data_IF_507841723719
#
_entry.id   IF_507841723719
#
_cell.length_a   1.000
_cell.length_b   1.000
_cell.length_c   1.000
_cell.angle_alpha   90.00
_cell.angle_beta   90.00
_cell.angle_gamma   90.00
#
_symmetry.space_group_name_H-M   'P 1'
#
loop_
_entity.id
_entity.type
_entity.pdbx_description
1 polymer ?
#
# COMPACT_ATOMS: atom_id res chain seq x y z
N UNK A 1 9.50 -23.06 -21.76
CA UNK A 1 7.98 -22.85 -20.96
C UNK A 1 6.99 -23.08 -22.02
N UNK A 2 5.96 -24.32 -21.53
CA UNK A 2 4.78 -24.70 -22.35
C UNK A 2 3.76 -24.30 -21.87
N UNK A 3 2.50 -24.70 -22.61
CA UNK A 3 1.34 -24.04 -22.09
C UNK A 3 0.81 -24.56 -20.92
N UNK A 4 1.35 -25.34 -20.46
CA UNK A 4 1.08 -26.18 -18.78
C UNK A 4 1.64 -25.34 -18.15
N UNK A 5 3.40 -25.10 -18.23
CA UNK A 5 4.04 -24.19 -17.19
C UNK A 5 3.26 -22.81 -16.65
N UNK A 6 2.56 -22.07 -18.05
CA UNK A 6 2.53 -20.75 -18.08
C UNK A 6 1.03 -20.90 -17.43
N UNK A 7 0.09 -22.01 -17.49
CA UNK A 7 -0.98 -22.04 -16.61
C UNK A 7 -0.64 -22.61 -15.45
N UNK A 8 -0.24 -23.52 -14.73
CA UNK A 8 0.83 -23.46 -13.51
C UNK A 8 0.86 -22.42 -12.63
N UNK A 9 1.78 -21.28 -13.25
CA UNK A 9 2.41 -19.90 -12.70
C UNK A 9 0.94 -19.05 -12.57
N UNK A 10 0.07 -19.48 -13.78
CA UNK A 10 -1.43 -18.06 -13.53
C UNK A 10 -2.31 -18.50 -12.30
N UNK A 11 -2.62 -20.16 -12.51
CA UNK A 11 -3.15 -20.74 -10.85
C UNK A 11 -2.26 -20.60 -9.40
N UNK A 12 -1.10 -20.86 -9.42
CA UNK A 12 0.27 -20.67 -8.27
C UNK A 12 -0.51 -19.02 -7.87
N UNK A 13 -0.28 -18.34 -8.77
CA UNK A 13 -0.30 -16.37 -8.41
C UNK A 13 -1.98 -16.66 -7.78
N UNK A 14 -2.84 -17.09 -8.43
CA UNK A 14 -4.49 -16.76 -8.40
C UNK A 14 -4.83 -17.40 -7.14
N UNK A 15 -4.04 -18.64 -6.55
CA UNK A 15 -4.34 -19.27 -5.09
C UNK A 15 -3.40 -18.76 -3.86
N UNK A 16 -2.46 -18.04 -4.15
CA UNK A 16 -1.90 -16.89 -3.49
C UNK A 16 -3.30 -15.62 -2.93
N UNK A 17 -3.67 -15.08 -4.43
CA UNK A 17 -4.40 -14.38 -3.95
C UNK A 17 -5.84 -14.50 -3.13
N UNK A 18 -6.48 -16.23 -3.12
CA UNK A 18 -7.74 -16.64 -2.53
C UNK A 18 -6.92 -16.75 -1.25
N UNK A 19 -5.69 -16.75 -0.85
CA UNK A 19 -5.33 -17.03 0.38
C UNK A 19 -4.73 -15.66 1.15
N UNK A 20 -5.05 -15.16 0.68
CA UNK A 20 -4.59 -13.43 1.50
C UNK A 20 -5.58 -13.92 3.02
N UNK A 21 -5.07 -13.59 4.00
CA UNK A 21 -5.85 -13.67 5.14
C UNK A 21 -6.60 -12.16 4.85
N UNK A 22 -8.09 -12.59 5.28
CA UNK A 22 -9.08 -11.61 5.50
C UNK A 22 -9.38 -11.17 6.90
N UNK A 23 -9.71 -10.22 7.53
CA UNK A 23 -10.31 -9.90 9.02
C UNK A 23 -10.59 -8.66 9.22
N UNK A 24 -11.25 -8.01 10.40
CA UNK A 24 -11.43 -6.79 10.62
C UNK A 24 -10.39 -5.78 10.35
N UNK A 25 -9.41 -5.97 10.37
CA UNK A 25 -8.06 -4.94 10.22
C UNK A 25 -8.24 -4.46 8.98
N UNK A 26 -8.77 -4.67 7.92
CA UNK A 26 -9.24 -4.01 6.51
C UNK A 26 -9.68 -2.63 6.55
N UNK A 27 -11.13 -3.14 7.41
CA UNK A 27 -11.78 -2.07 8.15
C UNK A 27 -11.57 -0.81 8.55
N UNK A 28 -10.79 -1.42 9.80
CA UNK A 28 -9.47 -0.31 10.36
C UNK A 28 -8.39 0.09 9.40
N UNK A 29 -8.20 -0.20 8.64
CA UNK A 29 -7.04 0.17 7.74
C UNK A 29 -7.85 1.59 7.32
N UNK A 30 -9.24 1.19 6.46
CA UNK A 30 -10.00 2.30 5.75
C UNK A 30 -10.42 3.33 6.69
N UNK A 31 -10.60 2.75 7.82
CA UNK A 31 -11.29 3.78 9.22
C UNK A 31 -10.13 5.09 9.38
N UNK A 32 -9.16 4.15 9.21
CA UNK A 32 -7.32 5.17 9.95
C UNK A 32 -7.90 6.33 8.44
N UNK A 33 -7.48 5.59 7.39
CA UNK A 33 -7.30 6.38 5.85
C UNK A 33 -8.23 7.83 5.89
N UNK A 34 -9.55 7.33 6.08
CA UNK A 34 -10.66 8.10 5.97
C UNK A 34 -10.32 9.61 7.29
N UNK A 35 -10.04 9.09 7.84
CA UNK A 35 -9.79 9.56 9.72
C UNK A 35 -9.14 11.14 9.43
N UNK A 36 -7.98 10.28 9.25
CA UNK A 36 -6.60 11.35 8.55
C UNK A 36 -6.42 12.05 7.73
N UNK A 37 -7.06 11.42 6.53
CA UNK A 37 -6.82 11.79 5.28
C UNK A 37 -7.96 13.02 4.62
N UNK A 38 -9.16 12.08 5.10
CA UNK A 38 -10.50 13.19 4.49
C UNK A 38 -11.07 13.69 5.84
N UNK A 39 -11.06 13.50 6.66
CA UNK A 39 -11.53 14.28 8.12
C UNK A 39 -10.26 15.62 8.77
N UNK A 40 -9.04 14.92 8.43
CA UNK A 40 -8.13 15.84 9.25
C UNK A 40 -7.41 16.52 8.33
N UNK A 41 -7.53 16.27 6.90
CA UNK A 41 -7.03 17.23 6.20
C UNK A 41 -5.53 16.35 6.32
N UNK A 42 -5.00 15.44 6.45
CA UNK A 42 -3.73 14.87 5.97
C UNK A 42 -3.52 14.25 4.46
N UNK A 43 -2.59 13.66 4.38
CA UNK A 43 -2.23 12.73 3.73
C UNK A 43 -1.32 11.53 3.53
N UNK A 44 -2.35 10.60 3.01
CA UNK A 44 -1.59 9.44 2.61
C UNK A 44 0.06 9.02 2.47
N UNK A 45 0.77 8.95 3.07
CA UNK A 45 2.47 9.31 2.40
C UNK A 45 2.67 7.10 2.77
N UNK A 46 2.79 6.89 1.01
CA UNK A 46 3.29 5.64 0.93
C UNK A 46 4.97 5.12 1.01
N UNK A 47 4.93 4.15 1.50
CA UNK A 47 6.79 4.04 1.25
C UNK A 47 7.35 2.44 1.38
N UNK A 48 8.25 2.19 0.71
CA UNK A 48 8.44 0.77 0.93
C UNK A 48 9.80 1.01 -0.03
N UNK A 49 10.60 -0.30 -0.12
CA UNK A 49 11.81 -0.15 -0.96
C UNK A 49 11.73 -1.33 -1.89
N UNK A 50 12.71 -0.95 -2.86
CA UNK A 50 12.58 -1.68 -3.90
C UNK A 50 11.37 -2.61 -5.24
N UNK A 51 10.98 -3.61 -4.91
CA UNK A 51 9.71 -4.16 -5.61
C UNK A 51 8.16 -3.60 -4.65
N UNK A 52 8.55 -3.81 -3.51
CA UNK A 52 7.47 -3.61 -2.62
C UNK A 52 7.71 -1.97 -2.90
N UNK A 53 8.28 -0.92 -2.81
CA UNK A 53 8.58 0.62 -3.07
C UNK A 53 7.97 0.61 -4.09
N UNK A 54 7.80 -0.23 -5.74
CA UNK A 54 6.97 0.16 -6.62
C UNK A 54 5.60 -0.09 -6.36
N UNK A 55 4.98 -1.40 -5.74
CA UNK A 55 3.51 -1.76 -5.50
C UNK A 55 3.63 0.05 -4.46
N UNK A 56 4.09 0.58 -3.57
CA UNK A 56 3.51 1.41 -2.73
C UNK A 56 3.38 3.02 -3.38
N UNK A 57 4.26 2.95 -4.37
CA UNK A 57 4.09 4.08 -5.64
C UNK A 57 2.85 3.89 -6.24
N UNK A 58 2.77 2.83 -6.85
CA UNK A 58 1.36 2.39 -7.54
C UNK A 58 -0.03 2.73 -6.18
N UNK A 59 0.02 2.09 -5.61
CA UNK A 59 -1.31 2.39 -4.31
C UNK A 59 -1.03 4.07 -4.20
N UNK A 60 0.35 4.76 -4.29
CA UNK A 60 -0.56 6.24 -4.23
C UNK A 60 -0.77 7.29 -5.09
N UNK A 61 -0.45 6.82 -6.06
CA UNK A 61 -1.34 7.07 -7.80
C UNK A 61 -2.91 6.78 -8.17
N UNK A 62 -2.81 5.33 -7.12
CA UNK A 62 -4.30 4.76 -7.38
C UNK A 62 -5.21 5.73 -6.76
N UNK A 63 -4.90 5.58 -5.41
CA UNK A 63 -5.50 6.36 -4.08
C UNK A 63 -5.67 8.07 -4.58
N UNK A 64 -4.55 8.90 -4.94
CA UNK A 64 -4.79 10.02 -5.75
C UNK A 64 -5.92 9.96 -7.08
N UNK A 65 -5.98 9.25 -8.16
CA UNK A 65 -7.04 8.92 -8.89
C UNK A 65 -8.26 8.92 -8.61
N UNK A 66 -8.30 8.22 -7.44
CA UNK A 66 -9.89 8.14 -6.75
C UNK A 66 -10.41 8.87 -5.54
N UNK A 67 -9.55 10.34 -5.24
CA UNK A 67 -10.31 11.48 -4.08
C UNK A 67 -9.18 11.21 -3.22
N UNK A 68 -8.20 10.24 -2.78
CA UNK A 68 -7.83 10.25 -1.81
C UNK A 68 -6.18 11.02 -2.11
N UNK A 69 -5.90 12.07 -1.15
CA UNK A 69 -4.78 12.78 -1.28
C UNK A 69 -3.87 11.83 -0.75
N UNK A 70 -2.77 11.69 -1.68
CA UNK A 70 -1.22 10.28 -1.34
C UNK A 70 -0.61 10.68 -2.33
N UNK A 71 0.61 10.22 -1.42
CA UNK A 71 1.81 10.50 -1.83
C UNK A 71 2.98 9.18 -2.04
N UNK A 72 3.84 9.19 -2.62
CA UNK A 72 5.16 8.19 -2.47
C UNK A 72 6.41 8.70 -1.42
N UNK A 73 6.83 8.40 -0.94
CA UNK A 73 7.98 9.15 -0.52
C UNK A 73 9.16 7.68 0.06
N UNK A 74 10.05 8.24 -0.80
CA UNK A 74 11.14 6.89 -0.78
C UNK A 74 12.15 7.05 0.56
N UNK A 75 12.06 6.03 1.20
CA UNK A 75 12.33 5.69 2.58
C UNK A 75 13.60 6.47 2.82
N UNK A 76 14.86 6.04 1.10
CA UNK A 76 16.27 6.36 1.21
C UNK A 76 16.33 8.21 1.69
N UNK A 77 15.61 8.85 0.48
CA UNK A 77 15.91 9.91 0.35
C UNK A 77 14.93 11.06 1.47
N UNK A 78 14.48 10.20 1.93
CA UNK A 78 13.43 10.89 3.20
C UNK A 78 14.94 11.27 4.47
N UNK A 79 15.78 10.73 4.70
CA UNK A 79 16.64 10.57 5.13
C UNK A 79 17.87 11.88 4.59
N UNK A 80 17.18 12.41 3.45
CA UNK A 80 17.72 13.57 3.01
C UNK A 80 17.56 15.06 3.00
N UNK A 81 16.27 14.90 2.65
CA UNK A 81 15.31 16.06 3.40
C UNK A 81 14.02 15.85 2.58
N UNK A 82 13.66 14.78 2.38
CA UNK A 82 11.93 14.68 1.55
C UNK A 82 11.28 14.15 2.96
N UNK A 83 12.04 14.26 4.42
CA UNK A 83 10.89 14.08 5.29
C UNK A 83 9.73 15.25 5.78
N UNK A 84 10.57 16.28 5.01
CA UNK A 84 10.17 17.63 5.35
C UNK A 84 8.57 17.24 5.07
N UNK A 85 8.03 16.64 3.87
CA UNK A 85 7.03 16.49 3.50
C UNK A 85 5.46 16.04 4.78
N UNK A 86 6.08 15.56 5.69
CA UNK A 86 5.41 15.20 6.51
C UNK A 86 4.70 15.65 7.36
N UNK A 87 3.67 15.65 7.47
CA UNK A 87 2.67 16.90 8.76
C UNK A 87 1.88 15.71 10.21
N UNK A 88 1.91 16.50 11.07
CA UNK A 88 1.15 15.68 12.08
C UNK A 88 -0.18 14.71 11.57
N UNK A 89 -1.02 15.18 10.91
CA UNK A 89 -2.10 14.94 10.54
C UNK A 89 -1.83 13.63 9.64
N UNK A 90 -0.68 13.56 8.60
CA UNK A 90 -0.29 12.85 8.09
C UNK A 90 -0.70 10.74 8.40
N UNK A 91 -0.79 10.36 7.50
CA UNK A 91 -0.89 8.36 7.78
C UNK A 91 0.27 8.17 7.06
N UNK A 92 0.91 6.59 7.62
CA UNK A 92 2.22 6.08 6.53
C UNK A 92 0.93 4.73 6.16
N UNK A 93 1.21 4.70 5.06
CA UNK A 93 1.23 3.00 4.42
C UNK A 93 2.04 2.42 3.77
N UNK A 94 2.87 1.58 4.95
CA UNK A 94 3.92 1.24 4.40
C UNK A 94 3.84 -0.39 4.07
N UNK A 95 5.04 -0.77 2.99
CA UNK A 95 4.88 -2.14 2.19
C UNK A 95 6.19 -2.65 2.03
N UNK A 96 6.39 -3.80 3.28
CA UNK A 96 7.59 -4.01 3.31
C UNK A 96 7.17 -5.95 3.21
N UNK A 97 7.86 -6.61 2.77
CA UNK A 97 7.49 -7.94 3.10
C UNK A 97 8.40 -8.99 4.18
N UNK A 98 9.10 -8.54 4.22
CA UNK A 98 10.19 -9.19 5.66
C UNK A 98 9.71 -8.06 7.02
N UNK A 99 9.46 -6.70 6.50
CA UNK A 99 8.74 -6.33 8.02
C UNK A 99 9.97 -6.10 8.70
N UNK A 100 11.09 -6.04 7.90
CA UNK A 100 12.44 -5.88 8.43
C UNK A 100 13.49 -4.90 7.84
N UNK A 101 12.92 -4.06 6.71
CA UNK A 101 13.39 -3.33 6.06
C UNK A 101 14.20 -2.17 6.66
N UNK A 102 15.50 -1.75 6.67
CA UNK A 102 16.00 -1.09 7.63
C UNK A 102 15.60 0.31 7.88
N UNK A 103 15.35 1.15 6.17
CA UNK A 103 15.09 2.27 5.72
C UNK A 103 14.21 2.96 5.87
N UNK A 104 12.93 1.80 6.63
CA UNK A 104 11.97 2.08 6.81
C UNK A 104 11.53 2.15 8.36
N UNK A 105 12.17 1.19 8.85
CA UNK A 105 12.28 1.80 10.25
C UNK A 105 13.24 2.92 10.96
N UNK A 106 14.06 3.25 10.09
CA UNK A 106 14.76 4.25 10.04
C UNK A 106 13.67 5.01 9.86
N UNK A 107 12.66 5.67 8.64
CA UNK A 107 11.64 6.26 8.76
C UNK A 107 10.53 6.44 9.26
N UNK A 108 10.26 5.18 10.04
CA UNK A 108 9.71 5.55 10.87
C UNK A 108 9.65 6.59 12.09
N UNK A 109 11.17 6.13 12.42
CA UNK A 109 12.21 6.85 13.82
C UNK A 109 12.06 8.23 13.06
N UNK A 110 12.24 8.44 12.31
CA UNK A 110 12.45 10.17 11.80
C UNK A 110 11.15 10.58 11.89
N UNK A 111 10.41 10.01 11.04
CA UNK A 111 9.04 10.71 11.08
C UNK A 111 8.08 11.05 12.47
N UNK A 112 8.36 10.08 13.74
CA UNK A 112 8.15 10.59 15.01
C UNK A 112 9.43 11.44 15.66
N UNK A 113 10.05 11.11 15.39
CA UNK A 113 11.30 12.44 15.82
C UNK A 113 10.89 13.90 15.13
N UNK A 114 9.87 14.38 13.77
CA UNK A 114 9.56 15.21 13.36
C UNK A 114 7.97 15.97 14.04
N UNK A 115 6.81 14.67 13.36
CA UNK A 115 5.91 14.90 14.07
C UNK A 115 5.20 14.44 15.26
N UNK A 116 5.85 13.35 15.74
CA UNK A 116 5.38 13.08 16.97
C UNK A 116 4.53 11.60 16.83
N UNK A 117 3.62 11.29 17.25
CA UNK A 117 2.90 10.20 17.16
C UNK A 117 2.36 10.17 15.36
N UNK A 118 2.70 9.09 14.49
CA UNK A 118 2.25 8.94 13.30
C UNK A 118 1.70 7.44 13.24
N UNK A 119 0.14 7.58 12.74
CA UNK A 119 -0.29 5.96 12.53
C UNK A 119 0.49 5.70 11.43
N UNK A 120 -0.13 4.01 11.53
CA UNK A 120 0.78 3.49 10.68
C UNK A 120 -0.10 2.08 10.43
N UNK A 121 -0.50 2.08 9.36
CA UNK A 121 -0.76 0.93 8.24
C UNK A 121 0.11 -0.21 7.48
N UNK A 122 1.05 -1.32 7.88
CA UNK A 122 1.97 -2.10 7.38
C UNK A 122 1.22 -3.33 6.81
N UNK A 123 1.85 -3.52 5.43
CA UNK A 123 1.64 -4.48 4.87
C UNK A 123 2.68 -5.38 4.52
N UNK A 124 2.92 -6.70 5.34
CA UNK A 124 3.42 -7.50 5.55
C UNK A 124 3.29 -8.82 5.49
N UNK A 125 4.55 -10.14 5.04
CA UNK A 125 4.62 -11.52 5.50
C UNK A 125 5.09 -11.66 6.73
N UNK A 126 5.41 -11.09 7.52
CA UNK A 126 5.87 -11.29 8.87
C UNK A 126 5.07 -10.37 9.58
N UNK A 127 3.64 -11.01 10.76
CA UNK A 127 3.14 -9.74 11.01
C UNK A 127 4.11 -9.82 12.64
N UNK A 128 5.13 -10.73 13.03
CA UNK A 128 5.72 -10.46 14.15
C UNK A 128 7.01 -9.58 14.26
N UNK A 129 7.08 -8.82 12.61
CA UNK A 129 8.31 -8.11 12.54
C UNK A 129 8.29 -6.65 13.48
N UNK A 130 10.12 -6.02 12.82
CA UNK A 130 10.01 -4.86 13.90
C UNK A 130 9.17 -3.62 13.59
N UNK A 131 8.71 -3.43 12.14
CA UNK A 131 7.86 -2.69 11.52
C UNK A 131 6.22 -3.34 11.75
N UNK A 132 6.22 -4.29 12.04
CA UNK A 132 4.70 -5.16 12.73
C UNK A 132 4.46 -4.79 14.24
N UNK A 133 5.25 -3.89 15.16
CA UNK A 133 5.07 -3.91 16.57
C UNK A 133 5.12 -2.14 15.91
N UNK A 134 5.72 -1.44 15.46
CA UNK A 134 5.25 -0.10 14.86
C UNK A 134 3.85 -0.13 14.67
N UNK A 135 3.15 -0.80 13.71
CA UNK A 135 1.93 -0.43 13.26
C UNK A 135 0.92 -0.50 14.11
N UNK A 136 0.31 0.40 13.73
CA UNK A 136 -1.18 0.40 14.14
C UNK A 136 -2.01 -0.40 13.72
N UNK A 137 -2.19 -0.70 12.25
CA UNK A 137 -2.88 -1.48 11.49
C UNK A 137 -1.68 -2.69 10.90
N UNK A 138 -1.54 -3.87 10.86
CA UNK A 138 -0.72 -4.42 10.32
C UNK A 138 -2.21 -5.48 9.36
N UNK A 139 -1.85 -5.29 8.11
CA UNK A 139 -2.09 -6.51 7.27
C UNK A 139 -1.24 -7.51 6.29
N UNK A 140 -1.92 -8.79 7.18
CA UNK A 140 -0.14 -10.02 6.44
C UNK A 140 -0.65 -10.51 5.21
N UNK A 141 0.61 -10.89 4.47
CA UNK A 141 0.30 -11.41 3.09
C UNK A 141 -0.66 -12.83 2.80
N UNK A 142 -0.27 -13.07 3.72
CA UNK A 142 -0.44 -15.11 4.19
C UNK A 142 1.15 -15.30 3.82
N UNK A 143 2.13 -14.44 3.88
CA UNK A 143 3.57 -15.12 2.83
C UNK A 143 3.43 -16.56 2.27
N UNK A 144 3.21 -15.66 0.73
CA UNK A 144 3.14 -16.58 -0.40
C UNK A 144 4.90 -17.10 -1.26
N UNK A 145 4.67 -18.20 -1.43
CA UNK A 145 5.55 -18.51 -2.15
C UNK A 145 6.16 -17.81 -3.40
N UNK A 146 7.00 -17.88 -3.58
CA UNK A 146 7.55 -17.02 -5.22
C UNK A 146 7.43 -18.05 -5.90
N UNK A 147 6.45 -17.57 -7.26
CA UNK A 147 6.40 -19.23 -7.92
C UNK A 147 7.67 -18.77 -9.31
N UNK A 148 8.43 -18.25 -9.01
CA UNK A 148 9.84 -18.37 -9.51
C UNK A 148 10.35 -19.77 -9.23
N UNK A 149 11.24 -20.43 -10.07
CA UNK A 149 12.05 -21.29 -9.90
C UNK A 149 13.24 -21.36 -8.86
N UNK A 150 13.71 -20.07 -8.80
CA UNK A 150 14.77 -19.87 -7.47
C UNK A 150 13.72 -19.86 -5.96
N UNK A 151 12.41 -19.21 -6.10
CA UNK A 151 11.71 -19.05 -4.98
C UNK A 151 12.32 -17.43 -4.33
N UNK A 152 13.11 -16.32 -5.01
CA UNK A 152 13.31 -15.47 -4.68
C UNK A 152 13.01 -14.32 -4.96
N UNK A 153 12.74 -14.16 -6.72
CA UNK A 153 12.32 -13.13 -7.17
C UNK A 153 10.82 -12.87 -7.24
N UNK A 154 10.43 -11.55 -6.31
CA UNK A 154 9.43 -10.85 -5.70
C UNK A 154 8.41 -11.07 -6.92
N UNK A 155 7.26 -11.96 -6.93
CA UNK A 155 6.44 -12.42 -7.89
C UNK A 155 4.91 -12.45 -7.20
N UNK A 156 4.73 -13.68 -6.59
CA UNK A 156 3.60 -13.60 -6.19
C UNK A 156 3.45 -12.89 -4.73
N UNK A 157 4.48 -12.24 -3.92
CA UNK A 157 4.80 -11.46 -2.93
C UNK A 157 4.03 -10.01 -3.37
N UNK A 158 4.51 -9.34 -4.74
CA UNK A 158 4.08 -8.47 -4.88
C UNK A 158 2.63 -8.29 -5.73
N UNK A 159 2.37 -9.41 -5.88
CA UNK A 159 0.90 -9.51 -6.56
C UNK A 159 -0.33 -9.59 -5.35
N UNK A 160 0.13 -10.14 -4.30
CA UNK A 160 -0.79 -10.42 -2.77
C UNK A 160 -0.58 -8.27 -2.70
N UNK A 161 0.47 -8.33 -2.55
CA UNK A 161 0.57 -7.10 -1.87
C UNK A 161 -0.18 -6.04 -2.91
N UNK A 162 -0.09 -6.11 -4.11
CA UNK A 162 -1.07 -5.23 -5.36
C UNK A 162 -2.26 -5.48 -5.16
N UNK A 163 -3.01 -6.59 -4.58
CA UNK A 163 -4.68 -6.82 -4.24
C UNK A 163 -4.82 -6.43 -2.97
N UNK A 164 -3.88 -6.21 -1.92
CA UNK A 164 -3.94 -5.73 -0.55
C UNK A 164 -4.60 -4.40 -0.75
N UNK A 165 -4.20 -3.37 -1.61
CA UNK A 165 -3.86 -2.48 -2.11
C UNK A 165 -5.01 -1.76 -2.64
N UNK A 166 -5.98 -2.74 -3.55
CA UNK A 166 -6.84 -2.49 -4.42
C UNK A 166 -8.01 -2.37 -3.40
N UNK A 167 -7.96 -3.59 -2.09
CA UNK A 167 -8.61 -3.54 -1.39
C UNK A 167 -8.86 -2.46 -0.62
N UNK A 168 -7.99 -1.67 0.02
CA UNK A 168 -8.39 -0.53 0.25
C UNK A 168 -8.75 0.54 -0.72
N UNK A 169 -7.99 0.79 -1.65
CA UNK A 169 -8.40 1.96 -2.35
C UNK A 169 -9.88 1.61 -2.58
N UNK A 170 -10.81 0.68 -3.00
CA UNK A 170 -11.80 0.63 -3.18
C UNK A 170 -12.38 0.32 -2.02
N UNK A 171 -12.31 -0.10 -0.92
CA UNK A 171 -13.12 0.41 0.47
C UNK A 171 -13.20 1.90 0.93
N UNK A 172 -12.12 2.49 0.92
CA UNK A 172 -11.63 3.70 1.16
C UNK A 172 -12.46 4.97 -0.25
N UNK A 173 -13.00 4.16 -1.08
CA UNK A 173 -13.95 5.14 -2.12
C UNK A 173 -15.14 4.77 -1.58
N UNK A 174 -15.52 3.73 -1.33
CA UNK A 174 -16.96 3.06 -0.93
C UNK A 174 -17.31 3.99 0.68
N UNK A 175 -16.23 4.28 1.30
CA UNK A 175 -16.55 4.70 2.64
C UNK A 175 -16.33 6.78 2.31
N UNK A 176 -16.03 6.91 1.09
CA UNK A 176 -16.44 8.71 1.01
C UNK A 176 -17.41 8.91 0.06
N UNK A 177 -17.84 8.07 -0.74
CA UNK A 177 -18.65 7.95 -0.92
C UNK A 177 -18.76 8.69 -2.74
N UNK A 178 -17.24 8.09 -3.25
CA UNK A 178 -16.39 8.42 -4.55
C UNK A 178 -17.43 8.04 -5.53
N UNK A 179 -17.58 8.94 -6.46
CA UNK A 179 -18.34 8.76 -7.44
C UNK A 179 -18.07 8.96 -8.87
N UNK A 180 -18.88 8.65 -9.62
CA UNK A 180 -18.49 8.78 -11.51
C UNK A 180 -18.02 10.12 -11.77
N UNK A 181 -18.55 10.82 -11.03
CA UNK A 181 -18.35 12.49 -11.02
C UNK A 181 -17.22 13.12 -10.68
N UNK A 182 -16.91 12.31 -10.01
CA UNK A 182 -15.14 13.20 -8.86
C UNK A 182 -14.18 12.42 -10.04
N UNK A 183 -14.84 11.25 -10.25
CA UNK A 183 -13.60 10.24 -11.27
C UNK A 183 -13.70 11.48 -12.50
N UNK A 184 -14.28 11.74 -12.93
CA UNK A 184 -13.94 12.68 -14.16
C UNK A 184 -13.39 13.96 -14.12
N UNK A 185 -13.52 14.31 -13.27
CA UNK A 185 -13.04 15.82 -12.50
C UNK A 185 -11.51 15.67 -11.90
N UNK A 186 -10.67 14.02 -11.97
CA UNK A 186 -9.40 13.47 -12.29
C UNK A 186 -8.90 12.94 -13.34
N UNK A 187 -9.39 12.86 -14.61
CA UNK A 187 -9.40 12.24 -15.51
C UNK A 187 -9.70 12.79 -16.94
N UNK A 188 -9.33 13.76 -17.30
CA UNK A 188 -9.31 14.73 -18.21
C UNK A 188 -8.75 14.27 -19.94
N UNK A 189 -7.77 13.01 -19.74
CA UNK A 189 -7.50 12.29 -20.95
C UNK A 189 -8.12 10.96 -21.14
N UNK A 190 -7.52 10.36 -22.42
CA UNK A 190 -7.70 8.94 -22.63
C UNK A 190 -8.95 7.95 -22.39
N UNK A 191 -9.06 6.91 -22.84
CA UNK A 191 -9.86 6.15 -22.83
C UNK A 191 -10.97 5.71 -21.53
N UNK A 192 -10.12 6.55 -19.95
CA UNK A 192 -11.21 6.24 -18.95
C UNK A 192 -11.68 8.55 -19.12
N UNK A 193 -11.20 9.23 -19.29
CA UNK A 193 -11.60 10.24 -19.38
C UNK A 193 -12.84 10.60 -19.95
N UNK A 194 -13.25 9.66 -21.61
CA UNK A 194 -13.92 9.63 -22.48
C UNK A 194 -15.16 9.01 -21.66
N UNK A 195 -14.90 7.97 -20.94
CA UNK A 195 -15.92 7.21 -20.32
C UNK A 195 -16.92 7.48 -18.62
N UNK A 196 -16.15 8.19 -18.65
CA UNK A 196 -16.46 9.08 -17.30
C UNK A 196 -17.01 10.00 -17.05
N UNK A 197 -17.43 10.88 -18.63
CA UNK A 197 -18.30 11.71 -18.94
C UNK A 197 -19.52 11.13 -19.76
#
# INVERSE_FOLDING_TARGET
MTTNDIRSIIEQEADAVRHIPISDRYAEAVDLIVKHVHEQGGTLITGGMGKAGQIAMNMATTFSSTGTPAFFLHPGEAQHGDLGIIRPSDLLLLVSNSGKTLELLELVQLARGLVGQIPIILITSDPQSELAREATVCLPTGAPREVCTLGLTPTTSTTVMTVIGDVLVVGTMERIGFTTADYAKRHHGGYLGSKSR
#
